data_IF_637451052563
#
_entry.id   IF_637451052563
#
_cell.length_a   1.000
_cell.length_b   1.000
_cell.length_c   1.000
_cell.angle_alpha   90.00
_cell.angle_beta   90.00
_cell.angle_gamma   90.00
#
_symmetry.space_group_name_H-M   'P 1'
#
loop_
_entity.id
_entity.type
_entity.pdbx_description
1 polymer ?
#
# COMPACT_ATOMS: atom_id res chain seq x y z
N UNK A 1 35.21 -38.11 -11.37
CA UNK A 1 33.77 -37.65 -10.49
C UNK A 1 33.05 -36.50 -11.08
N UNK A 2 31.89 -35.65 -11.60
CA UNK A 2 31.47 -34.60 -12.00
C UNK A 2 30.94 -33.94 -10.29
N UNK A 3 31.37 -32.43 -10.90
CA UNK A 3 31.17 -31.21 -9.32
C UNK A 3 30.22 -31.21 -9.59
N UNK A 4 29.46 -31.75 -8.31
CA UNK A 4 28.03 -30.91 -8.12
C UNK A 4 28.31 -29.39 -8.56
N UNK A 5 27.74 -28.76 -9.07
CA UNK A 5 27.61 -26.91 -9.00
C UNK A 5 26.06 -27.02 -8.24
N UNK A 6 26.89 -26.44 -6.95
CA UNK A 6 25.75 -26.19 -5.81
C UNK A 6 24.45 -25.26 -6.63
N UNK A 7 23.53 -25.43 -6.43
CA UNK A 7 22.18 -24.63 -6.52
C UNK A 7 22.20 -23.79 -5.70
N UNK A 8 23.07 -22.10 -6.15
CA UNK A 8 22.55 -21.35 -5.46
C UNK A 8 21.20 -20.95 -5.03
N UNK A 9 21.13 -20.92 -3.73
CA UNK A 9 19.56 -21.18 -3.89
C UNK A 9 19.59 -19.24 -3.49
N UNK A 10 18.70 -18.85 -4.89
CA UNK A 10 17.95 -17.20 -5.25
C UNK A 10 17.47 -16.77 -3.98
N UNK A 11 18.03 -16.11 -2.80
CA UNK A 11 16.98 -15.39 -2.08
C UNK A 11 15.84 -14.80 -2.16
N UNK A 12 14.81 -15.84 -1.72
CA UNK A 12 13.78 -14.60 -2.07
C UNK A 12 13.53 -13.27 -2.13
N UNK A 13 12.67 -12.54 -3.39
CA UNK A 13 12.86 -11.29 -2.74
C UNK A 13 10.90 -10.76 -2.97
N UNK A 14 10.65 -10.44 -1.66
CA UNK A 14 9.26 -9.55 -1.76
C UNK A 14 9.40 -7.92 -2.30
N UNK A 15 8.18 -8.00 -3.08
CA UNK A 15 8.06 -6.87 -3.38
C UNK A 15 6.92 -6.04 -2.85
N UNK A 16 6.70 -4.81 -2.39
CA UNK A 16 5.73 -3.86 -1.93
C UNK A 16 5.55 -3.23 -3.14
N UNK A 17 4.36 -3.13 -3.75
CA UNK A 17 4.03 -2.22 -5.26
C UNK A 17 2.72 -1.32 -4.33
N UNK A 18 3.13 -0.15 -4.93
CA UNK A 18 2.29 0.90 -3.82
C UNK A 18 1.67 1.87 -5.09
N UNK A 19 0.90 2.30 -4.40
CA UNK A 19 0.54 4.07 -4.79
C UNK A 19 1.00 4.72 -3.98
N UNK A 20 1.58 5.87 -4.54
CA UNK A 20 2.38 7.07 -3.36
C UNK A 20 1.54 7.86 -3.42
N UNK A 21 0.36 8.02 -2.52
CA UNK A 21 -0.53 9.03 -1.89
C UNK A 21 -0.64 7.82 -0.35
N UNK A 22 -1.86 9.03 -0.35
CA UNK A 22 -2.34 8.94 1.21
C UNK A 22 -2.58 6.80 1.44
N UNK A 23 -3.40 6.88 0.30
CA UNK A 23 -4.07 5.30 0.40
C UNK A 23 -3.13 4.30 0.73
N UNK A 24 -2.71 4.25 -0.55
CA UNK A 24 -1.69 3.20 -0.51
C UNK A 24 -0.48 2.83 0.24
N UNK A 25 0.20 4.08 1.00
CA UNK A 25 1.18 4.51 1.63
C UNK A 25 0.66 3.76 3.01
N UNK A 26 -0.67 4.16 3.77
CA UNK A 26 -1.01 4.08 5.04
C UNK A 26 -1.53 2.36 5.06
N UNK A 27 -1.91 1.93 3.61
CA UNK A 27 -2.33 0.43 3.38
C UNK A 27 -0.98 -0.22 4.03
N UNK A 28 -0.40 0.16 2.98
CA UNK A 28 1.75 -0.98 3.48
C UNK A 28 1.58 -0.45 4.61
N UNK A 29 1.73 0.78 4.93
CA UNK A 29 1.97 0.76 6.41
C UNK A 29 2.04 0.13 8.06
N UNK A 30 -0.22 -0.25 7.69
CA UNK A 30 -0.74 -1.00 8.24
C UNK A 30 -0.41 -2.32 8.46
N UNK A 31 -0.28 -3.24 6.88
CA UNK A 31 0.43 -4.59 6.98
C UNK A 31 2.01 -4.38 7.33
N UNK A 32 2.79 -3.95 7.18
CA UNK A 32 4.27 -4.16 7.64
C UNK A 32 4.63 -3.80 8.91
N UNK A 33 3.68 -2.86 9.90
CA UNK A 33 3.39 -2.99 11.29
C UNK A 33 2.89 -4.07 12.19
N UNK A 34 1.65 -4.69 11.10
CA UNK A 34 1.39 -6.41 11.51
C UNK A 34 2.27 -7.07 11.41
N UNK A 35 2.99 -7.24 10.17
CA UNK A 35 4.14 -8.26 9.65
C UNK A 35 5.19 -7.50 9.12
N UNK A 36 6.53 -7.30 9.59
CA UNK A 36 7.33 -6.84 8.93
C UNK A 36 7.80 -8.00 7.95
N UNK A 37 8.54 -7.09 6.71
CA UNK A 37 8.93 -7.57 5.79
C UNK A 37 10.18 -7.29 4.87
N UNK A 38 11.05 -7.95 4.68
CA UNK A 38 12.31 -6.88 4.40
C UNK A 38 11.83 -7.00 2.54
N UNK A 39 11.20 -5.87 1.84
CA UNK A 39 11.25 -5.80 0.49
C UNK A 39 11.50 -5.06 -0.39
N UNK A 40 11.22 -5.22 -1.56
CA UNK A 40 11.53 -4.15 -2.57
C UNK A 40 10.57 -2.95 -2.89
N UNK A 41 10.80 -1.84 -2.63
CA UNK A 41 9.57 -0.95 -2.85
C UNK A 41 9.44 -0.56 -4.32
N UNK A 42 8.62 -0.85 -4.86
CA UNK A 42 8.01 -0.23 -6.61
C UNK A 42 6.84 0.49 -5.61
N UNK A 43 7.17 2.02 -5.80
CA UNK A 43 6.01 3.00 -5.72
C UNK A 43 6.75 4.02 -6.82
N UNK A 44 5.02 5.13 -7.33
CA UNK A 44 5.43 6.14 -7.81
C UNK A 44 4.22 7.32 -7.47
N UNK A 45 4.50 8.20 -8.37
CA UNK A 45 3.43 9.38 -7.80
C UNK A 45 1.84 9.16 -8.06
N UNK A 46 0.57 9.26 -7.61
CA UNK A 46 -0.52 9.18 -7.51
C UNK A 46 -1.15 8.63 -9.09
N UNK A 47 -0.28 9.37 -10.22
CA UNK A 47 -1.16 8.77 -11.37
C UNK A 47 -0.18 7.38 -12.16
N UNK A 48 1.12 7.33 -11.54
CA UNK A 48 1.60 6.20 -12.05
C UNK A 48 1.14 4.86 -11.57
N UNK A 49 -0.05 4.11 -12.14
CA UNK A 49 -0.65 3.38 -11.77
C UNK A 49 0.19 1.48 -12.60
N UNK A 50 0.88 2.17 -13.26
CA UNK A 50 1.50 0.74 -14.02
C UNK A 50 2.40 0.26 -13.24
N UNK A 51 2.76 0.23 -12.08
CA UNK A 51 3.81 0.12 -11.06
C UNK A 51 3.68 -1.38 -11.42
N UNK A 52 2.88 -2.69 -11.70
CA UNK A 52 3.83 -4.17 -11.61
C UNK A 52 4.13 -4.50 -12.73
N UNK A 53 4.46 -3.76 -14.40
CA UNK A 53 5.13 -3.56 -15.03
C UNK A 53 6.46 -3.38 -14.92
N UNK A 54 6.66 -2.77 -13.83
CA UNK A 54 8.53 -2.98 -13.36
C UNK A 54 8.91 -4.10 -13.03
N UNK A 55 8.11 -4.83 -12.47
CA UNK A 55 8.53 -5.87 -11.46
C UNK A 55 9.05 -7.32 -12.65
N UNK A 56 10.55 -7.74 -11.85
CA UNK A 56 10.99 -8.55 -12.52
C UNK A 56 11.23 -10.05 -11.74
N UNK A 57 9.77 -10.32 -11.10
CA UNK A 57 9.94 -11.62 -10.00
C UNK A 57 9.70 -12.55 -10.68
N UNK A 58 10.47 -13.95 -10.00
CA UNK A 58 9.96 -15.17 -10.56
C UNK A 58 9.76 -16.41 -9.15
N UNK A 59 9.81 -17.38 -9.59
CA UNK A 59 9.39 -18.52 -8.55
C UNK A 59 10.01 -18.54 -7.20
N UNK A 60 9.22 -18.56 -6.23
CA UNK A 60 9.69 -18.28 -4.80
C UNK A 60 9.83 -16.62 -4.36
N UNK A 61 9.21 -15.87 -5.26
CA UNK A 61 9.33 -14.31 -5.12
C UNK A 61 7.55 -14.17 -4.82
N UNK A 62 7.76 -13.01 -3.98
CA UNK A 62 6.23 -12.64 -3.81
C UNK A 62 6.14 -10.96 -3.66
N UNK A 63 5.11 -10.82 -3.66
CA UNK A 63 4.23 -9.33 -3.92
C UNK A 63 3.02 -9.24 -3.29
N UNK A 64 3.28 -7.58 -2.68
CA UNK A 64 1.98 -7.32 -2.14
C UNK A 64 1.39 -5.99 -2.82
N UNK A 65 0.34 -5.92 -3.67
CA UNK A 65 0.16 -4.87 -4.47
C UNK A 65 -1.05 -3.95 -3.47
N UNK A 66 -0.84 -2.84 -3.68
CA UNK A 66 -1.73 -1.77 -2.53
C UNK A 66 -2.17 -0.58 -3.86
N UNK A 67 -3.59 -0.60 -4.12
CA UNK A 67 -4.21 0.63 -4.39
C UNK A 67 -3.84 1.02 -5.45
N UNK A 68 -4.04 0.00 -7.06
CA UNK A 68 -3.43 -0.25 -8.13
C UNK A 68 -4.89 -0.64 -8.84
N UNK A 69 -5.18 -0.31 -9.83
CA UNK A 69 -5.87 -0.95 -10.83
C UNK A 69 -5.85 -2.16 -11.07
N UNK A 70 -6.63 -3.29 -10.42
CA UNK A 70 -6.32 -4.68 -10.78
C UNK A 70 -6.72 -4.64 -12.30
N UNK A 71 -7.94 -4.13 -12.97
CA UNK A 71 -7.94 -3.86 -14.92
C UNK A 71 -6.86 -3.65 -15.26
N UNK A 72 -6.29 -2.44 -14.91
CA UNK A 72 -5.26 -1.53 -15.31
C UNK A 72 -4.28 -2.37 -15.79
N UNK A 73 -3.97 -3.43 -14.27
CA UNK A 73 -2.39 -3.82 -14.26
C UNK A 73 -2.93 -5.58 -14.48
N UNK A 74 -4.02 -5.86 -15.53
CA UNK A 74 -4.45 -7.23 -15.45
C UNK A 74 -2.68 -8.01 -16.14
N UNK A 75 -2.87 -7.68 -17.05
CA UNK A 75 -1.58 -8.17 -17.83
C UNK A 75 -0.18 -8.38 -17.51
N UNK A 76 0.12 -7.48 -16.28
CA UNK A 76 1.38 -7.35 -15.51
C UNK A 76 1.21 -8.24 -14.76
N UNK A 77 -0.24 -8.65 -13.80
CA UNK A 77 -0.17 -9.53 -12.86
C UNK A 77 -0.22 -11.04 -13.34
N UNK A 78 -1.39 -11.19 -14.25
CA UNK A 78 -0.95 -12.74 -15.07
C UNK A 78 0.62 -13.19 -15.48
N UNK A 79 1.39 -11.80 -16.34
CA UNK A 79 2.60 -12.38 -16.29
C UNK A 79 3.38 -12.67 -15.16
N UNK A 80 3.30 -11.90 -13.93
CA UNK A 80 3.98 -12.21 -12.84
C UNK A 80 3.38 -13.89 -12.16
N UNK A 81 2.22 -13.62 -12.00
CA UNK A 81 1.53 -15.14 -11.89
C UNK A 81 2.22 -16.26 -12.55
N UNK A 82 2.10 -16.12 -13.71
CA UNK A 82 2.89 -16.64 -14.65
C UNK A 82 4.37 -17.25 -14.59
N UNK A 83 4.84 -16.29 -13.54
CA UNK A 83 6.20 -16.57 -13.38
C UNK A 83 6.69 -17.07 -11.95
N UNK A 84 5.56 -17.61 -11.35
CA UNK A 84 5.46 -18.57 -10.29
C UNK A 84 5.87 -17.46 -8.69
N UNK A 85 5.16 -16.25 -8.91
CA UNK A 85 4.84 -14.81 -7.87
C UNK A 85 4.01 -15.22 -7.72
N UNK A 86 3.65 -15.12 -5.77
CA UNK A 86 2.69 -15.20 -4.90
C UNK A 86 2.11 -13.62 -5.15
N UNK A 87 1.18 -13.37 -5.17
CA UNK A 87 0.79 -12.30 -4.75
C UNK A 87 -0.50 -11.93 -4.21
N UNK A 88 -0.30 -11.30 -3.09
CA UNK A 88 -1.39 -10.27 -2.62
C UNK A 88 -1.99 -9.20 -3.03
N UNK A 89 -3.32 -8.95 -3.11
CA UNK A 89 -3.57 -7.64 -3.64
C UNK A 89 -4.43 -6.87 -3.12
N UNK A 90 -4.75 -5.87 -2.94
CA UNK A 90 -5.81 -5.13 -1.69
C UNK A 90 -5.91 -3.42 -2.92
N UNK A 91 -6.98 -3.68 -3.64
CA UNK A 91 -7.36 -2.61 -4.37
C UNK A 91 -8.93 -1.95 -3.87
N UNK A 92 -9.36 -0.77 -4.37
CA UNK A 92 -10.83 -0.88 -3.93
C UNK A 92 -11.30 0.03 -5.49
N UNK A 93 -10.52 -0.58 -6.59
CA UNK A 93 -10.84 0.22 -7.80
C UNK A 93 -11.65 -1.02 -8.24
N UNK A 94 -12.35 -0.59 -9.78
CA UNK A 94 -13.35 -1.88 -10.28
C UNK A 94 -12.05 -2.50 -11.26
N UNK A 95 -12.28 -4.21 -10.61
CA UNK A 95 -11.06 -4.74 -11.12
C UNK A 95 -12.02 -5.63 -12.25
N UNK A 96 -13.34 -5.41 -12.56
CA UNK A 96 -13.84 -6.86 -13.50
C UNK A 96 -13.69 -8.54 -13.23
N UNK A 97 -13.45 -8.85 -13.86
CA UNK A 97 -13.48 -10.10 -13.37
C UNK A 97 -11.99 -10.65 -12.68
N UNK A 98 -11.77 -10.86 -11.84
CA UNK A 98 -11.00 -10.97 -10.25
C UNK A 98 -10.43 -12.45 -11.41
N UNK A 99 -8.97 -12.91 -11.84
CA UNK A 99 -8.35 -14.03 -12.26
C UNK A 99 -8.36 -14.87 -10.72
N UNK A 100 -8.85 -16.65 -11.64
CA UNK A 100 -8.75 -17.31 -10.45
C UNK A 100 -7.31 -17.71 -10.90
N UNK A 101 -6.49 -17.94 -9.75
CA UNK A 101 -4.99 -18.60 -9.88
C UNK A 101 -4.67 -18.78 -8.41
N UNK A 102 -3.73 -19.69 -8.02
CA UNK A 102 -3.64 -20.52 -6.54
C UNK A 102 -2.62 -19.63 -6.46
N UNK A 103 -1.67 -19.17 -7.05
CA UNK A 103 -0.68 -17.87 -6.51
C UNK A 103 -1.19 -16.27 -6.39
N UNK A 104 -3.03 -16.19 -6.55
CA UNK A 104 -3.24 -14.62 -6.31
C UNK A 104 -4.38 -15.03 -5.06
N UNK A 105 -4.37 -13.88 -3.77
CA UNK A 105 -4.77 -13.49 -3.02
C UNK A 105 -5.33 -11.95 -2.96
N UNK A 106 -6.63 -11.96 -3.63
CA UNK A 106 -7.02 -10.94 -3.90
C UNK A 106 -8.46 -10.39 -2.94
N UNK A 107 -8.14 -9.46 -2.47
CA UNK A 107 -9.13 -8.26 -1.97
C UNK A 107 -9.81 -7.14 -2.32
N UNK A 108 -10.33 -7.45 -3.19
CA UNK A 108 -10.91 -6.08 -3.73
C UNK A 108 -12.26 -6.14 -3.59
N UNK A 109 -12.65 -4.74 -3.67
CA UNK A 109 -13.96 -4.37 -3.47
C UNK A 109 -14.23 -2.75 -3.39
N UNK A 110 -14.87 -2.91 -5.05
CA UNK A 110 -15.47 -1.37 -5.66
C UNK A 110 -16.48 -0.82 -5.12
N UNK A 111 -16.37 -0.68 -3.57
CA UNK A 111 -17.84 -0.31 -3.08
C UNK A 111 -17.05 1.44 -2.77
N UNK A 112 -17.64 2.96 -2.98
CA UNK A 112 -17.27 3.69 -3.49
C UNK A 112 -17.05 4.15 -1.88
N UNK A 113 -17.59 3.84 -0.55
CA UNK A 113 -17.33 4.37 0.85
C UNK A 113 -16.22 3.61 0.85
N UNK A 114 -15.13 2.60 0.23
CA UNK A 114 -14.08 2.46 0.80
C UNK A 114 -13.26 2.59 0.10
N UNK A 115 -11.88 2.31 1.03
CA UNK A 115 -10.24 2.50 0.20
C UNK A 115 -9.30 1.51 0.65
N UNK A 116 -8.30 1.80 -0.31
CA UNK A 116 -7.48 0.64 -0.02
C UNK A 116 -7.12 0.77 1.68
N UNK A 117 -6.63 1.81 2.28
CA UNK A 117 -6.26 1.49 3.56
C UNK A 117 -7.75 0.93 4.69
N UNK A 118 -9.04 0.68 4.01
CA UNK A 118 -9.84 0.55 5.20
C UNK A 118 -10.43 -1.09 4.42
N UNK A 119 -10.03 -1.41 3.72
CA UNK A 119 -10.21 -2.85 3.28
C UNK A 119 -8.23 -3.58 4.54
N UNK A 120 -7.50 -2.86 4.38
CA UNK A 120 -6.37 -3.49 4.67
C UNK A 120 -6.47 -3.45 6.64
N UNK A 121 -7.37 -2.58 7.09
CA UNK A 121 -8.31 -2.47 8.29
C UNK A 121 -8.95 -3.56 8.74
N UNK A 122 -9.93 -3.76 7.67
CA UNK A 122 -10.51 -4.74 8.00
C UNK A 122 -9.94 -6.38 7.97
N UNK A 123 -8.81 -6.69 6.80
CA UNK A 123 -8.17 -7.59 7.18
C UNK A 123 -7.20 -7.87 8.37
N UNK A 124 -6.74 -6.30 8.53
CA UNK A 124 -6.08 -6.47 10.39
C UNK A 124 -6.99 -6.75 11.60
N UNK A 125 -8.54 -6.91 11.19
CA UNK A 125 -9.02 -6.74 12.05
C UNK A 125 -8.93 -5.53 13.37
N UNK A 126 -8.39 -4.19 12.44
CA UNK A 126 -8.95 -3.32 13.09
C UNK A 126 -7.38 -2.66 13.98
N UNK A 127 -6.37 -3.48 14.03
CA UNK A 127 -5.09 -3.12 14.52
C UNK A 127 -4.30 -1.91 14.69
N UNK A 128 -4.53 -1.56 13.17
CA UNK A 128 -3.80 -0.04 13.13
C UNK A 128 -4.66 0.59 12.28
N UNK A 129 -5.88 1.10 12.84
CA UNK A 129 -7.08 1.61 12.47
C UNK A 129 -6.87 3.26 12.25
N UNK A 130 -6.43 3.54 13.30
CA UNK A 130 -5.99 5.08 13.22
C UNK A 130 -4.72 5.68 11.63
N UNK A 131 -4.11 4.43 11.09
CA UNK A 131 -3.80 4.65 9.79
C UNK A 131 -5.08 4.81 8.54
N UNK A 132 -5.74 4.03 8.84
CA UNK A 132 -6.94 3.83 8.05
C UNK A 132 -7.90 4.58 7.74
N UNK A 133 -7.81 5.69 8.90
CA UNK A 133 -8.11 7.41 9.23
C UNK A 133 -7.78 8.12 7.98
N UNK A 134 -6.38 8.57 8.16
CA UNK A 134 -5.67 9.09 7.59
C UNK A 134 -5.66 8.77 5.74
N UNK A 135 -5.69 7.28 5.52
CA UNK A 135 -6.08 6.96 4.35
C UNK A 135 -7.33 7.26 3.61
N UNK A 136 -8.49 7.36 4.39
CA UNK A 136 -9.66 7.55 3.97
C UNK A 136 -10.00 9.20 3.63
N UNK A 137 -9.48 9.98 4.75
CA UNK A 137 -9.43 11.41 4.87
C UNK A 137 -8.33 11.22 3.55
N UNK A 138 -7.21 11.05 2.95
CA UNK A 138 -6.55 11.10 1.92
C UNK A 138 -7.00 11.16 0.28
N UNK A 139 -8.72 10.06 0.56
CA UNK A 139 -8.82 9.78 -0.33
C UNK A 139 -10.29 10.27 -0.37
N UNK A 140 -10.49 11.39 0.09
CA UNK A 140 -12.20 11.93 0.07
C UNK A 140 -12.71 11.22 0.70
N UNK A 141 -12.68 10.29 1.42
CA UNK A 141 -13.88 9.60 2.17
C UNK A 141 -13.99 10.08 3.25
N UNK A 142 -14.34 11.66 3.50
CA UNK A 142 -14.69 12.06 5.27
C UNK A 142 -15.64 11.44 5.90
N UNK A 143 -16.66 10.79 5.56
CA UNK A 143 -18.05 9.93 6.09
C UNK A 143 -17.55 8.65 6.67
N UNK A 144 -16.40 7.96 6.02
CA UNK A 144 -16.00 6.81 6.43
C UNK A 144 -14.76 7.06 6.97
N UNK A 145 -13.95 8.13 7.27
CA UNK A 145 -12.61 8.35 8.08
C UNK A 145 -13.44 8.96 9.60
N UNK A 146 -14.32 9.30 9.05
CA UNK A 146 -15.28 10.09 10.72
C UNK A 146 -15.54 8.90 11.54
N UNK A 147 -16.69 7.93 10.85
CA UNK A 147 -16.86 6.75 11.27
C UNK A 147 -15.62 5.65 11.78
N UNK A 148 -14.70 5.46 11.38
CA UNK A 148 -13.65 4.81 12.02
C UNK A 148 -12.75 5.51 13.20
N UNK A 149 -12.66 7.02 13.01
CA UNK A 149 -12.44 7.83 14.38
C UNK A 149 -12.80 7.75 15.02
N UNK A 150 -14.36 7.67 15.08
CA UNK A 150 -15.62 7.37 16.61
C UNK A 150 -15.35 6.31 17.22
N UNK A 151 -14.96 5.06 16.10
CA UNK A 151 -14.85 4.18 16.56
C UNK A 151 -13.28 3.48 17.81
N UNK A 152 -12.27 4.84 17.64
CA UNK A 152 -11.31 4.79 18.17
C UNK A 152 -11.92 6.24 19.62
N UNK A 153 -12.65 6.65 19.40
CA UNK A 153 -12.76 7.88 20.40
C UNK A 153 -11.78 8.35 20.55
N UNK A 154 -11.34 8.91 19.25
CA UNK A 154 -10.53 10.15 18.73
C UNK A 154 -10.97 11.67 19.29
N UNK A 155 -10.39 12.72 19.80
CA UNK A 155 -11.12 13.95 20.41
C UNK A 155 -10.84 14.29 18.65
N UNK A 156 -12.17 15.72 18.73
CA UNK A 156 -11.83 16.55 17.47
C UNK A 156 -10.66 17.23 16.83
N UNK A 157 -9.55 17.59 17.83
CA UNK A 157 -8.22 18.08 17.53
C UNK A 157 -7.54 17.24 16.67
N UNK A 158 -7.95 15.44 16.95
CA UNK A 158 -6.80 14.73 16.64
C UNK A 158 -7.57 14.20 15.02
N UNK A 159 -8.68 13.98 15.06
CA UNK A 159 -9.40 13.59 14.10
C UNK A 159 -9.06 14.78 12.80
N UNK A 160 -8.63 16.23 13.38
CA UNK A 160 -8.23 17.26 12.31
C UNK A 160 -6.71 17.06 12.22
N UNK A 161 -6.07 16.72 12.77
CA UNK A 161 -4.43 16.15 12.49
C UNK A 161 -4.41 15.47 11.54
N UNK A 162 -5.59 13.90 11.87
CA UNK A 162 -5.55 12.99 11.06
C UNK A 162 -5.75 13.40 9.61
N UNK A 163 -6.68 14.40 9.73
CA UNK A 163 -7.14 14.29 7.91
C UNK A 163 -6.34 15.34 7.82
N UNK A 164 -5.40 16.58 8.22
CA UNK A 164 -4.29 17.41 7.36
C UNK A 164 -3.46 16.38 6.76
N UNK A 165 -2.66 15.43 8.38
CA UNK A 165 -1.84 14.07 7.78
C UNK A 165 -2.11 13.36 6.23
N UNK A 166 -3.27 13.18 6.35
CA UNK A 166 -3.89 12.41 5.04
C UNK A 166 -4.07 13.51 3.63
N UNK A 167 -4.28 14.38 3.88
CA UNK A 167 -4.25 15.11 2.88
C UNK A 167 -2.56 15.88 2.36
N UNK A 168 -2.01 15.79 3.14
CA UNK A 168 -0.29 16.24 3.37
C UNK A 168 -0.20 14.98 2.43
N UNK A 169 -0.15 13.99 2.36
CA UNK A 169 0.75 12.77 2.21
C UNK A 169 0.00 12.56 0.57
N UNK A 170 -1.88 12.79 0.48
CA UNK A 170 -1.99 13.00 -1.22
C UNK A 170 -1.46 13.99 -1.75
N UNK A 171 -1.30 15.32 -1.33
CA UNK A 171 -0.77 16.39 -1.79
C UNK A 171 0.78 15.85 -2.57
N UNK A 172 1.58 15.59 -1.22
CA UNK A 172 2.16 15.20 -2.05
C UNK A 172 2.93 14.36 -3.11
N UNK A 173 2.07 13.42 -3.38
CA UNK A 173 1.80 12.20 -4.54
C UNK A 173 1.45 12.78 -5.94
N UNK A 174 0.86 14.22 -5.77
CA UNK A 174 0.50 15.05 -6.98
C UNK A 174 1.75 15.48 -7.88
N UNK A 175 1.68 15.23 -9.47
CA UNK A 175 2.70 15.29 -9.61
C UNK A 175 2.82 14.56 -11.31
N UNK A 176 3.12 14.62 -12.40
CA UNK A 176 3.46 14.10 -13.73
C UNK A 176 4.23 12.85 -13.55
N UNK A 177 5.44 13.15 -12.37
CA UNK A 177 6.24 11.91 -11.75
C UNK A 177 6.80 12.24 -10.80
N UNK A 178 7.74 10.73 -10.40
CA UNK A 178 7.98 10.75 -8.81
C UNK A 178 8.80 11.54 -8.20
N UNK A 179 9.80 12.49 -9.46
CA UNK A 179 10.93 13.09 -9.31
C UNK A 179 9.94 14.39 -8.62
N UNK A 180 8.64 14.72 -8.89
CA UNK A 180 7.80 16.40 -8.86
C UNK A 180 7.70 15.87 -6.96
N UNK A 181 7.73 15.03 -6.10
CA UNK A 181 7.37 14.48 -5.32
C UNK A 181 8.27 15.42 -4.15
N UNK A 182 7.46 16.55 -3.05
CA UNK A 182 8.86 16.69 -2.00
C UNK A 182 9.05 15.66 -1.15
N UNK A 183 8.45 14.61 -0.90
CA UNK A 183 9.50 13.68 -0.28
C UNK A 183 9.01 12.19 -1.35
N UNK A 184 10.07 11.47 -1.51
CA UNK A 184 10.05 10.52 -1.97
C UNK A 184 8.89 9.15 -1.57
N UNK A 185 8.05 8.63 -2.58
CA UNK A 185 6.57 8.14 -1.75
C UNK A 185 7.46 6.64 -0.70
N UNK A 186 8.35 6.45 -1.01
CA UNK A 186 9.25 5.23 -0.42
C UNK A 186 9.92 5.61 0.30
N UNK A 187 10.47 6.91 1.09
CA UNK A 187 11.12 7.40 1.91
C UNK A 187 9.80 8.07 3.07
N UNK A 188 9.23 8.43 2.48
CA UNK A 188 8.04 9.08 3.13
C UNK A 188 7.11 7.05 3.91
N UNK A 189 6.89 6.54 3.01
CA UNK A 189 6.34 4.89 3.94
C UNK A 189 7.72 4.84 4.92
N UNK A 190 9.22 4.94 5.25
CA UNK A 190 10.06 4.39 5.71
C UNK A 190 9.81 5.19 6.86
N UNK A 191 10.01 6.35 6.87
CA UNK A 191 9.55 7.12 7.67
C UNK A 191 8.31 7.52 8.63
N UNK A 192 6.91 6.81 7.88
CA UNK A 192 5.82 7.04 8.97
C UNK A 192 6.09 5.64 8.96
N UNK A 193 6.24 4.31 8.51
CA UNK A 193 6.64 3.28 9.41
C UNK A 193 7.53 3.23 10.37
N UNK A 194 8.44 3.80 10.93
CA UNK A 194 9.05 4.06 11.65
C UNK A 194 8.60 4.82 12.60
N UNK A 195 8.08 5.64 12.84
CA UNK A 195 7.12 6.16 13.64
C UNK A 195 6.14 5.16 14.28
N UNK A 196 5.47 4.45 13.47
CA UNK A 196 4.36 3.07 14.06
C UNK A 196 3.54 4.21 14.35
N UNK A 197 3.07 5.13 14.70
CA UNK A 197 1.64 5.95 14.81
C UNK A 197 1.82 7.57 14.02
N UNK A 198 0.56 7.73 13.74
CA UNK A 198 0.75 9.32 13.07
C UNK A 198 0.75 9.92 13.65
N UNK A 199 0.16 10.24 15.46
CA UNK A 199 0.69 11.04 16.15
C UNK A 199 2.05 11.54 16.46
N UNK A 200 2.67 10.43 16.40
CA UNK A 200 4.13 10.46 16.77
C UNK A 200 4.82 11.41 15.42
N UNK A 201 4.32 10.83 14.87
CA UNK A 201 5.29 10.84 13.18
C UNK A 201 4.60 12.89 12.79
N UNK A 202 3.55 12.90 13.55
CA UNK A 202 3.21 14.48 13.57
C UNK A 202 3.72 15.28 14.14
N UNK A 203 4.11 14.91 15.65
CA UNK A 203 4.39 15.12 16.68
C UNK A 203 6.26 15.86 16.63
N UNK A 204 6.81 15.09 15.86
CA UNK A 204 8.36 14.78 15.34
C UNK A 204 9.18 14.85 14.16
N UNK A 205 8.06 15.39 13.18
CA UNK A 205 8.47 15.45 11.72
C UNK A 205 8.40 17.23 11.10
N UNK A 206 9.30 18.03 11.13
CA UNK A 206 8.60 19.64 10.76
C UNK A 206 8.89 19.55 9.49
N UNK A 207 8.85 18.22 8.64
CA UNK A 207 8.52 18.41 7.04
C UNK A 207 7.14 18.46 6.84
N UNK A 208 6.17 18.39 7.91
CA UNK A 208 4.70 18.22 7.61
C UNK A 208 3.63 19.02 8.14
#
# INVERSE_FOLDING_TARGET
SPARAGRRKLAMTHFDIFNGDADGICALVQLRLAAPIDATLVTGAKRDIALPDRVAGGPGDSATVLDLSLAVNRVALQRLLDRGVAIEYFDHHYAGAIPVHPGLDAHVDPDPSLCTGILVDRHLGGRHRVWAVVAAFGDNLAAAAAGLASSLALPAQQVAALRDLGDCLTYNAYGVAVEDAVVHPGELFRLLLRHGDPFRFIAADAAF
#
